data_IF_445648249766
#
_entry.id   IF_445648249766
#
_cell.length_a   1.000
_cell.length_b   1.000
_cell.length_c   1.000
_cell.angle_alpha   90.00
_cell.angle_beta   90.00
_cell.angle_gamma   90.00
#
_symmetry.space_group_name_H-M   'P 1'
#
loop_
_entity.id
_entity.type
_entity.pdbx_description
1 polymer ?
#
# COMPACT_ATOMS: atom_id res chain seq x y z
N UNK A 1 -8.42 -28.55 -2.88
CA UNK A 1 -7.10 -28.61 -3.00
C UNK A 1 -6.91 -28.46 -4.14
N UNK A 2 -6.17 -27.61 -4.96
CA UNK A 2 -4.88 -28.08 -6.09
C UNK A 2 -5.97 -27.77 -7.42
N UNK A 3 -7.29 -26.79 -6.67
CA UNK A 3 -8.00 -26.21 -8.31
C UNK A 3 -7.55 -24.83 -8.34
N UNK A 4 -7.83 -24.04 -9.66
CA UNK A 4 -7.69 -22.65 -10.12
C UNK A 4 -9.00 -21.93 -8.92
N UNK A 5 -8.92 -21.10 -8.93
CA UNK A 5 -9.80 -20.38 -7.82
C UNK A 5 -9.87 -18.69 -8.63
N UNK A 6 -10.49 -18.10 -8.70
CA UNK A 6 -10.21 -16.73 -8.20
C UNK A 6 -10.93 -16.20 -6.70
N UNK A 7 -10.44 -15.64 -6.38
CA UNK A 7 -11.12 -14.59 -5.38
C UNK A 7 -10.77 -13.27 -4.95
N UNK A 8 -11.65 -12.96 -4.55
CA UNK A 8 -11.88 -10.98 -4.65
C UNK A 8 -11.14 -10.19 -3.53
N UNK A 9 -10.61 -9.84 -2.76
CA UNK A 9 -10.47 -9.34 -1.57
C UNK A 9 -9.67 -8.22 -1.59
N UNK A 10 -9.30 -7.40 -0.72
CA UNK A 10 -8.56 -6.08 -0.02
C UNK A 10 -7.02 -6.85 0.77
N UNK A 11 -6.33 -6.39 -0.32
CA UNK A 11 -4.74 -6.77 0.39
C UNK A 11 -4.50 -6.00 1.92
N UNK A 12 -4.26 -6.61 2.60
CA UNK A 12 -3.79 -6.30 4.27
C UNK A 12 -2.24 -6.12 4.13
N UNK A 13 -1.50 -7.05 3.80
CA UNK A 13 -0.37 -6.46 3.76
C UNK A 13 0.72 -7.16 2.69
N UNK A 14 1.64 -7.05 2.66
CA UNK A 14 2.98 -7.28 1.40
C UNK A 14 4.01 -7.48 2.40
N UNK A 15 4.94 -8.59 1.64
CA UNK A 15 6.35 -8.73 2.37
C UNK A 15 7.60 -7.95 1.34
N UNK A 16 8.35 -7.95 1.82
CA UNK A 16 9.63 -7.66 1.21
C UNK A 16 9.62 -8.71 0.05
N UNK A 17 10.09 -7.75 -1.27
CA UNK A 17 10.42 -8.42 -2.80
C UNK A 17 11.71 -8.96 -1.97
N UNK A 18 11.85 -10.66 -2.49
CA UNK A 18 13.37 -11.56 -2.15
C UNK A 18 13.72 -12.01 -3.40
N UNK A 19 14.91 -11.79 -3.68
CA UNK A 19 15.06 -13.11 -4.67
C UNK A 19 15.12 -14.66 -4.22
N UNK A 20 14.57 -15.59 -4.61
CA UNK A 20 14.84 -16.97 -4.44
C UNK A 20 15.77 -17.93 -5.41
N UNK A 21 16.25 -18.52 -4.88
CA UNK A 21 17.43 -19.20 -6.03
C UNK A 21 16.35 -20.71 -6.45
N UNK A 22 16.46 -20.76 -7.68
CA UNK A 22 15.85 -21.64 -8.54
C UNK A 22 16.55 -22.64 -9.08
N UNK A 23 17.82 -22.15 -9.47
CA UNK A 23 18.97 -23.03 -9.90
C UNK A 23 20.01 -22.72 -9.44
N UNK A 24 21.43 -23.51 -8.88
CA UNK A 24 22.35 -23.13 -8.67
C UNK A 24 23.40 -23.81 -9.30
N UNK A 25 24.43 -23.01 -9.52
CA UNK A 25 25.67 -23.23 -9.81
C UNK A 25 26.93 -22.69 -9.34
N UNK A 26 27.52 -24.43 -9.01
CA UNK A 26 28.99 -24.67 -7.98
C UNK A 26 30.10 -25.06 -8.69
N UNK A 27 31.00 -24.46 -8.70
CA UNK A 27 32.29 -24.81 -9.76
C UNK A 27 33.39 -25.70 -8.54
N UNK A 28 34.40 -26.13 -8.78
CA UNK A 28 34.88 -27.35 -8.10
C UNK A 28 36.10 -27.04 -8.91
N UNK A 29 37.47 -25.85 -8.15
CA UNK A 29 38.67 -25.96 -8.38
C UNK A 29 39.09 -27.11 -8.95
N UNK A 30 39.26 -28.34 -7.57
CA UNK A 30 39.88 -29.50 -7.82
C UNK A 30 39.80 -30.29 -9.08
N UNK A 31 38.57 -30.77 -9.43
CA UNK A 31 37.72 -31.38 -10.89
C UNK A 31 37.71 -30.93 -12.17
N UNK A 32 37.46 -29.32 -11.81
CA UNK A 32 37.64 -28.01 -12.71
C UNK A 32 36.17 -28.40 -13.50
N UNK A 33 35.20 -29.06 -12.57
CA UNK A 33 33.49 -29.24 -13.09
C UNK A 33 32.61 -28.65 -12.54
N UNK A 34 31.50 -28.05 -13.18
CA UNK A 34 30.29 -27.83 -12.57
C UNK A 34 29.30 -28.62 -11.99
N UNK A 35 29.16 -28.42 -11.05
CA UNK A 35 27.76 -28.87 -10.16
C UNK A 35 26.51 -27.96 -10.43
N UNK A 36 25.48 -28.53 -10.70
CA UNK A 36 24.42 -27.96 -11.48
C UNK A 36 23.23 -28.94 -10.24
N UNK A 37 22.75 -27.33 -9.06
CA UNK A 37 21.44 -27.98 -8.14
C UNK A 37 20.17 -27.55 -8.63
N UNK A 38 19.12 -28.20 -8.30
CA UNK A 38 17.56 -27.07 -8.70
C UNK A 38 17.15 -27.40 -7.06
N UNK A 39 16.73 -26.10 -6.91
CA UNK A 39 15.83 -25.99 -6.01
C UNK A 39 14.66 -25.98 -6.00
N UNK A 40 13.76 -27.35 -5.26
CA UNK A 40 11.71 -27.12 -5.52
C UNK A 40 11.48 -26.78 -3.90
N UNK A 41 10.48 -26.05 -4.53
CA UNK A 41 9.81 -25.59 -2.80
C UNK A 41 8.59 -26.29 -2.75
N UNK A 42 7.77 -26.56 -1.99
CA UNK A 42 6.67 -26.98 -1.53
C UNK A 42 5.17 -26.12 -2.27
N UNK A 43 5.54 -24.51 -2.17
CA UNK A 43 5.01 -23.59 -3.23
C UNK A 43 5.27 -23.61 -4.73
N UNK A 44 6.06 -24.34 -5.66
CA UNK A 44 5.99 -24.47 -6.77
C UNK A 44 5.28 -25.30 -7.77
N UNK A 45 4.84 -25.05 -8.96
CA UNK A 45 4.32 -26.06 -9.42
C UNK A 45 5.07 -27.25 -10.29
N UNK A 46 4.61 -28.40 -9.83
CA UNK A 46 5.41 -29.34 -10.31
C UNK A 46 4.87 -30.18 -9.30
N UNK A 47 5.20 -31.90 -9.52
CA UNK A 47 5.10 -33.01 -9.11
C UNK A 47 6.00 -33.34 -8.23
N UNK A 48 7.27 -33.02 -8.75
CA UNK A 48 8.25 -33.38 -7.76
C UNK A 48 8.37 -33.23 -6.01
N UNK A 49 8.98 -33.98 -5.25
CA UNK A 49 9.25 -33.88 -4.05
C UNK A 49 10.13 -32.24 -3.65
N UNK A 50 9.92 -31.71 -2.64
CA UNK A 50 10.58 -30.83 -2.07
C UNK A 50 12.11 -31.02 -1.70
N UNK A 51 13.11 -30.27 -1.93
CA UNK A 51 14.61 -30.30 -1.91
C UNK A 51 14.48 -29.95 -1.05
N UNK A 52 15.76 -30.37 -0.09
CA UNK A 52 16.67 -29.00 0.61
C UNK A 52 17.01 -27.67 0.25
N UNK A 53 17.16 -26.69 1.27
CA UNK A 53 16.78 -25.24 0.59
C UNK A 53 18.78 -24.72 0.97
N UNK A 54 19.42 -25.87 1.14
CA UNK A 54 21.23 -26.23 2.14
C UNK A 54 22.17 -25.73 0.81
N UNK A 55 22.42 -24.77 0.21
CA UNK A 55 23.78 -24.42 -0.05
C UNK A 55 24.80 -25.74 -0.37
N UNK A 56 25.22 -26.77 -1.02
CA UNK A 56 26.09 -27.48 -0.76
C UNK A 56 27.58 -27.08 -0.74
N UNK A 57 27.84 -26.99 0.02
CA UNK A 57 29.64 -26.34 0.15
C UNK A 57 30.78 -27.54 -0.18
N UNK A 58 29.94 -28.95 -0.43
CA UNK A 58 31.18 -29.79 -0.48
C UNK A 58 31.19 -30.78 -1.69
N UNK A 59 31.60 -31.45 -2.88
CA UNK A 59 31.31 -32.29 -3.40
C UNK A 59 31.06 -33.95 -3.05
N UNK A 60 30.61 -34.67 -3.39
CA UNK A 60 30.66 -36.06 -3.06
C UNK A 60 32.02 -36.74 -2.69
N UNK A 61 33.00 -36.01 -3.45
CA UNK A 61 34.63 -36.62 -3.28
C UNK A 61 34.60 -35.90 -2.08
N UNK A 62 34.22 -34.60 -1.14
CA UNK A 62 34.45 -34.40 0.20
C UNK A 62 35.48 -32.48 -0.85
N UNK A 63 36.08 -32.57 -1.69
CA UNK A 63 36.36 -31.12 -2.37
C UNK A 63 35.18 -29.97 -2.43
N UNK A 64 35.82 -28.87 -2.07
CA UNK A 64 35.43 -27.62 -1.85
C UNK A 64 34.22 -26.97 -3.04
N UNK A 65 33.59 -26.45 -2.71
CA UNK A 65 32.82 -26.28 -3.85
C UNK A 65 32.56 -24.39 -3.74
N UNK A 66 32.84 -23.64 -4.88
CA UNK A 66 32.71 -22.06 -4.95
C UNK A 66 31.49 -22.16 -5.80
N UNK A 67 30.40 -21.17 -5.52
CA UNK A 67 29.60 -20.91 -6.20
C UNK A 67 29.04 -19.49 -6.75
N UNK A 68 29.08 -19.96 -7.87
CA UNK A 68 29.48 -19.06 -9.30
C UNK A 68 27.93 -18.15 -9.44
N UNK A 69 27.77 -17.28 -8.57
CA UNK A 69 26.70 -16.46 -9.33
C UNK A 69 26.19 -16.17 -10.37
N UNK A 70 26.74 -15.69 -11.39
CA UNK A 70 26.62 -15.14 -12.34
C UNK A 70 25.49 -16.17 -13.20
N UNK A 71 26.08 -17.48 -12.98
CA UNK A 71 25.18 -18.88 -13.93
C UNK A 71 24.36 -19.17 -13.05
N UNK A 72 23.96 -18.61 -11.73
CA UNK A 72 22.70 -18.96 -10.98
C UNK A 72 21.23 -18.64 -11.49
N UNK A 73 20.42 -19.09 -11.47
CA UNK A 73 18.97 -18.42 -11.82
C UNK A 73 17.98 -18.22 -10.91
N UNK A 74 17.74 -16.74 -10.33
CA UNK A 74 17.00 -16.54 -9.65
C UNK A 74 15.51 -16.06 -9.75
N UNK A 75 14.67 -16.25 -8.92
CA UNK A 75 13.00 -15.52 -9.28
C UNK A 75 12.71 -14.89 -7.96
N UNK A 76 11.92 -13.54 -8.38
CA UNK A 76 11.51 -12.76 -7.54
C UNK A 76 10.46 -13.88 -6.92
N UNK A 77 10.23 -13.40 -5.50
CA UNK A 77 9.50 -13.94 -3.89
C UNK A 77 8.38 -13.00 -3.26
N UNK A 78 7.77 -13.16 -3.27
CA UNK A 78 6.66 -11.81 -2.42
C UNK A 78 5.19 -12.95 -2.00
N UNK A 79 5.05 -12.50 -0.46
CA UNK A 79 4.26 -13.08 -0.04
C UNK A 79 2.81 -11.66 0.75
N UNK A 80 1.94 -11.54 -0.30
CA UNK A 80 0.70 -10.99 0.24
C UNK A 80 0.05 -11.89 1.13
N UNK A 81 -0.95 -10.65 2.44
CA UNK A 81 -2.41 -11.15 2.40
C UNK A 81 -3.55 -10.76 2.33
N UNK A 82 -4.02 -11.68 1.58
CA UNK A 82 -5.81 -10.79 1.37
C UNK A 82 -6.77 -11.12 2.12
N UNK A 83 -7.57 -10.25 2.82
CA UNK A 83 -8.43 -10.04 3.64
C UNK A 83 -9.99 -10.34 2.51
N UNK A 84 -10.82 -11.18 3.01
CA UNK A 84 -12.77 -11.04 2.28
C UNK A 84 -12.32 -9.54 2.39
N UNK A 85 -13.47 -9.19 0.90
CA UNK A 85 -14.33 -7.68 1.65
C UNK A 85 -15.03 -7.79 2.67
N UNK A 86 -15.37 -6.72 3.29
CA UNK A 86 -16.49 -6.00 4.42
C UNK A 86 -17.78 -6.50 3.95
N UNK A 87 -18.19 -5.62 2.71
CA UNK A 87 -19.23 -5.81 2.50
C UNK A 87 -19.88 -7.11 1.93
N UNK A 88 -18.86 -8.41 1.85
CA UNK A 88 -19.34 -9.61 1.37
C UNK A 88 -19.32 -10.48 3.12
N UNK A 89 -18.36 -9.95 3.75
CA UNK A 89 -18.28 -10.64 4.98
C UNK A 89 -19.93 -10.93 5.81
N UNK A 90 -19.90 -12.11 6.83
CA UNK A 90 -21.35 -12.10 7.20
C UNK A 90 -21.09 -11.17 8.30
N UNK A 91 -22.33 -10.15 8.60
CA UNK A 91 -22.79 -9.47 9.60
C UNK A 91 -22.08 -10.15 10.76
N UNK A 92 -21.23 -9.50 12.15
CA UNK A 92 -20.81 -10.02 13.15
C UNK A 92 -19.65 -10.88 13.28
N UNK A 93 -19.30 -11.58 11.90
CA UNK A 93 -18.26 -12.45 11.83
C UNK A 93 -16.50 -11.47 11.46
N UNK A 94 -15.73 -12.17 11.89
CA UNK A 94 -14.41 -11.47 11.62
C UNK A 94 -13.64 -11.31 10.57
N UNK A 95 -13.65 -10.92 9.06
CA UNK A 95 -13.43 -10.80 8.15
C UNK A 95 -12.18 -12.15 7.93
N UNK A 96 -12.08 -13.10 7.23
CA UNK A 96 -11.47 -14.29 6.99
C UNK A 96 -10.09 -13.14 6.28
N UNK A 97 -8.98 -13.89 6.20
CA UNK A 97 -7.29 -13.84 5.36
C UNK A 97 -7.05 -15.26 4.97
N UNK A 98 -5.61 -14.70 4.07
CA UNK A 98 -5.56 -15.75 3.05
C UNK A 98 -4.09 -15.60 2.68
N UNK A 99 -3.15 -16.41 2.61
CA UNK A 99 -1.53 -16.06 2.30
C UNK A 99 -1.28 -16.38 0.96
N UNK A 100 -1.15 -15.74 0.14
CA UNK A 100 -0.94 -15.72 -1.06
C UNK A 100 0.63 -15.04 -1.64
N UNK A 101 1.46 -16.50 -2.40
CA UNK A 101 2.62 -16.11 -3.25
C UNK A 101 2.37 -15.91 -4.62
N UNK A 102 3.07 -14.63 -4.69
CA UNK A 102 3.51 -13.95 -5.74
C UNK A 102 5.09 -14.23 -6.27
N UNK A 103 5.15 -14.48 -7.50
CA UNK A 103 6.30 -14.92 -7.86
C UNK A 103 6.69 -13.96 -9.35
N UNK A 104 7.78 -14.11 -9.70
CA UNK A 104 8.02 -13.20 -11.22
C UNK A 104 7.61 -12.00 -11.46
N UNK A 105 6.79 -11.81 -12.14
CA UNK A 105 6.43 -10.81 -12.95
C UNK A 105 4.86 -10.43 -11.99
N UNK A 106 4.27 -11.09 -11.19
CA UNK A 106 3.19 -10.85 -10.14
C UNK A 106 3.56 -9.88 -9.00
N UNK A 107 5.19 -10.14 -8.99
CA UNK A 107 5.67 -8.91 -7.23
C UNK A 107 5.52 -7.78 -7.91
N UNK A 108 5.00 -7.33 -6.47
CA UNK A 108 5.15 -5.32 -6.65
C UNK A 108 3.95 -4.86 -7.31
N UNK A 109 3.05 -5.75 -7.86
CA UNK A 109 1.91 -5.25 -8.89
C UNK A 109 1.04 -4.36 -8.12
N UNK A 110 0.78 -4.81 -6.95
CA UNK A 110 -0.10 -4.83 -5.94
C UNK A 110 0.58 -4.13 -4.49
N UNK A 111 -0.50 -3.21 -3.55
CA UNK A 111 -0.14 -2.42 -2.27
C UNK A 111 -1.08 -2.45 -1.41
N UNK A 112 -0.62 -2.49 -0.14
CA UNK A 112 -1.61 -2.45 0.93
C UNK A 112 -2.74 -1.31 0.74
N UNK A 113 -3.83 -1.82 1.14
CA UNK A 113 -5.26 -1.04 0.62
C UNK A 113 -6.00 -1.47 -0.59
N UNK A 114 -5.23 -1.92 -1.38
CA UNK A 114 -5.82 -2.13 -2.80
C UNK A 114 -6.37 -3.39 -2.64
N UNK A 115 -7.83 -3.35 -3.23
CA UNK A 115 -9.20 -4.52 -3.91
C UNK A 115 -8.68 -5.12 -4.65
N UNK A 116 -8.30 -6.24 -4.76
CA UNK A 116 -8.08 -7.90 -6.25
C UNK A 116 -8.99 -8.13 -6.47
N UNK A 117 -8.73 -8.72 -7.70
CA UNK A 117 -8.96 -10.04 -7.69
C UNK A 117 -8.02 -10.77 -8.31
N UNK A 118 -7.70 -11.95 -7.55
CA UNK A 118 -6.84 -12.84 -7.50
C UNK A 118 -7.43 -14.07 -8.33
N UNK A 119 -6.42 -15.08 -9.28
CA UNK A 119 -6.47 -15.59 -9.92
C UNK A 119 -5.23 -16.57 -9.47
N UNK A 120 -5.60 -17.59 -8.99
CA UNK A 120 -4.61 -18.86 -8.21
C UNK A 120 -5.05 -20.24 -7.95
N UNK A 121 -3.82 -21.27 -7.71
CA UNK A 121 -4.29 -22.36 -7.25
C UNK A 121 -4.19 -22.29 -6.23
N UNK A 122 -5.28 -22.81 -5.38
CA UNK A 122 -5.16 -23.16 -3.53
C UNK A 122 -4.56 -24.40 -3.43
N UNK A 123 -3.81 -24.06 -2.15
CA UNK A 123 -2.91 -25.27 -1.73
C UNK A 123 -2.55 -25.12 -0.45
N UNK A 124 -2.68 -26.83 0.35
CA UNK A 124 -2.29 -26.97 1.79
C UNK A 124 -0.98 -26.94 2.10
N UNK A 125 -0.25 -26.55 2.82
CA UNK A 125 1.05 -27.14 3.04
C UNK A 125 1.01 -27.34 4.40
N UNK A 126 1.99 -28.85 4.69
CA UNK A 126 1.77 -29.39 5.86
C UNK A 126 3.08 -28.94 6.78
N UNK A 127 2.45 -28.29 7.92
CA UNK A 127 3.36 -27.77 9.32
C UNK A 127 4.25 -28.61 9.54
N UNK A 128 5.68 -28.36 9.54
CA UNK A 128 6.84 -29.70 10.04
C UNK A 128 6.88 -28.94 11.26
N UNK A 129 6.73 -29.65 12.75
CA UNK A 129 7.07 -29.15 13.75
C UNK A 129 8.68 -30.45 13.75
N UNK A 130 10.15 -29.93 13.78
CA UNK A 130 11.02 -31.03 13.92
C UNK A 130 11.32 -31.79 12.83
N UNK A 131 10.80 -33.03 13.07
CA UNK A 131 11.05 -34.41 12.48
C UNK A 131 9.46 -34.58 12.19
N UNK A 132 8.53 -34.13 13.04
CA UNK A 132 7.18 -34.91 12.37
C UNK A 132 6.38 -33.78 11.94
N UNK A 133 5.11 -34.70 11.24
CA UNK A 133 4.16 -33.85 10.50
C UNK A 133 2.83 -33.31 11.60
N UNK A 134 2.55 -32.47 11.39
CA UNK A 134 1.01 -31.99 12.37
C UNK A 134 -0.07 -32.24 11.79
N UNK A 135 -0.96 -32.88 12.73
CA UNK A 135 -2.35 -32.69 11.25
C UNK A 135 -2.97 -31.70 10.92
N UNK A 136 -2.35 -30.74 11.68
CA UNK A 136 -3.06 -29.19 10.71
C UNK A 136 -2.55 -28.61 9.96
N UNK A 137 -2.80 -28.42 8.87
CA UNK A 137 -2.27 -28.06 7.85
C UNK A 137 -2.45 -26.03 7.57
N UNK A 138 -1.55 -25.33 7.05
CA UNK A 138 -1.35 -24.19 6.88
C UNK A 138 -1.75 -24.12 5.36
N UNK A 139 -3.18 -23.34 5.20
CA UNK A 139 -3.20 -22.95 3.32
C UNK A 139 -3.18 -21.82 2.99
N UNK A 140 -2.69 -22.13 1.61
CA UNK A 140 -1.73 -20.64 0.91
C UNK A 140 -2.88 -20.90 -0.57
N UNK A 141 -2.73 -19.70 -1.22
CA UNK A 141 -2.63 -19.61 -2.70
C UNK A 141 -1.51 -18.97 -3.35
N UNK A 142 -1.18 -19.89 -4.34
CA UNK A 142 -0.33 -19.29 -5.03
C UNK A 142 -0.89 -18.48 -6.51
N UNK A 143 -0.29 -17.24 -6.92
CA UNK A 143 -0.97 -16.66 -7.65
C UNK A 143 -0.28 -16.92 -8.90
N UNK A 144 -1.63 -16.86 -9.65
CA UNK A 144 -0.75 -16.83 -11.29
C UNK A 144 -1.41 -15.62 -12.07
N UNK A 145 -2.53 -14.71 -11.56
CA UNK A 145 -2.89 -13.39 -12.16
C UNK A 145 -3.45 -12.24 -11.35
N UNK A 146 -3.27 -11.20 -11.10
CA UNK A 146 -4.02 -10.51 -10.34
C UNK A 146 -4.30 -9.29 -11.35
N UNK A 147 -5.87 -8.84 -10.45
CA UNK A 147 -6.46 -7.90 -11.13
C UNK A 147 -6.65 -6.73 -10.32
N UNK A 148 -6.30 -5.36 -9.92
CA UNK A 148 -6.68 -4.47 -9.45
C UNK A 148 -7.97 -3.89 -9.38
N UNK A 149 -8.96 -4.18 -8.73
CA UNK A 149 -10.19 -3.67 -8.58
C UNK A 149 -10.18 -2.09 -9.11
N UNK A 150 -9.48 -1.78 -7.91
CA UNK A 150 -9.78 -0.35 -7.69
C UNK A 150 -8.49 0.34 -8.69
N UNK A 151 -8.76 0.90 -9.74
CA UNK A 151 -7.67 1.81 -10.40
C UNK A 151 -7.73 3.26 -9.40
N UNK A 152 -7.55 2.99 -7.79
CA UNK A 152 -6.95 3.78 -7.43
C UNK A 152 -5.53 3.96 -7.13
N UNK A 153 -5.03 4.00 -7.95
CA UNK A 153 -3.57 4.40 -8.15
C UNK A 153 -3.50 6.22 -7.82
N UNK A 154 -4.26 6.17 -6.39
CA UNK A 154 -4.46 7.29 -5.12
C UNK A 154 -5.74 7.05 -4.77
N UNK A 155 -6.22 6.83 -3.84
CA UNK A 155 -7.45 6.83 -2.87
C UNK A 155 -8.52 7.14 -3.02
N UNK A 156 -8.78 7.57 -4.45
CA UNK A 156 -10.21 7.99 -5.04
C UNK A 156 -10.92 6.68 -5.44
N UNK A 157 -12.59 7.15 -5.67
CA UNK A 157 -13.49 6.50 -6.04
C UNK A 157 -13.07 6.04 -6.83
N UNK A 158 -13.03 4.42 -8.02
CA UNK A 158 -12.84 4.45 -9.12
C UNK A 158 -13.55 5.59 -9.93
N UNK A 159 -12.76 6.19 -10.72
CA UNK A 159 -12.97 6.46 -11.91
C UNK A 159 -13.74 5.95 -12.87
N UNK A 160 -15.57 6.42 -12.94
CA UNK A 160 -15.96 5.27 -14.09
C UNK A 160 -15.56 5.92 -15.40
N UNK A 161 -15.02 5.45 -16.57
CA UNK A 161 -15.14 6.11 -17.47
C UNK A 161 -15.81 6.74 -18.05
N UNK A 162 -15.66 8.13 -18.49
CA UNK A 162 -16.36 8.95 -18.53
C UNK A 162 -16.68 9.11 -19.93
N UNK A 163 -18.39 8.91 -19.60
CA UNK A 163 -18.89 8.66 -21.17
C UNK A 163 -18.65 10.16 -22.18
N UNK A 164 -19.08 10.24 -22.96
CA UNK A 164 -19.63 11.46 -24.08
C UNK A 164 -20.53 12.43 -23.29
N UNK A 165 -21.63 11.48 -22.87
CA UNK A 165 -22.56 12.72 -22.58
C UNK A 165 -22.00 13.22 -20.88
N UNK A 166 -21.46 12.61 -20.45
CA UNK A 166 -20.78 13.48 -18.88
C UNK A 166 -19.70 14.67 -19.48
N UNK A 167 -18.81 14.23 -20.71
CA UNK A 167 -17.82 14.99 -21.39
C UNK A 167 -18.73 16.64 -21.92
N UNK A 168 -19.66 16.21 -22.65
CA UNK A 168 -20.97 17.61 -22.77
C UNK A 168 -21.58 18.35 -21.95
N UNK A 169 -21.48 17.51 -20.79
CA UNK A 169 -22.46 17.97 -19.41
C UNK A 169 -21.12 18.89 -18.87
N UNK A 170 -20.22 18.95 -19.27
CA UNK A 170 -18.83 19.19 -18.11
C UNK A 170 -18.82 20.10 -18.74
N UNK A 171 -18.63 20.33 -20.32
CA UNK A 171 -18.33 21.56 -21.30
C UNK A 171 -19.22 22.28 -21.69
N UNK A 172 -20.56 22.16 -20.85
CA UNK A 172 -21.78 23.16 -20.69
C UNK A 172 -21.79 24.05 -19.48
N UNK A 173 -21.28 23.12 -18.70
CA UNK A 173 -20.93 23.02 -17.23
C UNK A 173 -20.41 24.84 -17.26
N UNK A 174 -19.01 24.40 -17.68
CA UNK A 174 -18.00 25.18 -17.58
C UNK A 174 -17.61 26.40 -18.29
N UNK A 175 -18.80 26.43 -19.19
CA UNK A 175 -19.08 28.15 -20.14
C UNK A 175 -20.18 29.17 -19.45
N UNK A 176 -20.79 28.37 -17.55
CA UNK A 176 -21.62 29.18 -16.95
C UNK A 176 -20.68 29.80 -16.11
N UNK A 177 -21.11 31.74 -16.44
CA UNK A 177 -20.74 32.34 -15.20
C UNK A 177 -20.55 32.20 -13.82
N UNK A 178 -21.83 31.70 -13.40
CA UNK A 178 -22.04 31.00 -11.80
C UNK A 178 -21.47 29.72 -11.44
N UNK A 179 -19.90 29.22 -12.27
CA UNK A 179 -19.83 27.60 -12.33
C UNK A 179 -19.44 27.80 -10.69
N UNK A 180 -18.50 28.43 -10.44
CA UNK A 180 -17.75 28.67 -8.82
C UNK A 180 -19.64 28.51 -7.73
N UNK A 181 -20.32 29.10 -7.64
CA UNK A 181 -21.61 29.12 -6.88
C UNK A 181 -22.01 27.93 -7.23
N UNK A 182 -22.47 27.73 -8.50
CA UNK A 182 -23.23 26.26 -8.81
C UNK A 182 -22.58 24.82 -7.51
N UNK A 183 -20.99 25.05 -8.21
CA UNK A 183 -20.23 23.68 -7.43
C UNK A 183 -20.27 23.66 -6.13
N UNK A 184 -19.88 25.21 -5.33
CA UNK A 184 -19.91 25.04 -4.23
C UNK A 184 -21.38 24.43 -3.16
N UNK A 185 -22.56 25.11 -4.20
CA UNK A 185 -23.59 24.58 -3.53
C UNK A 185 -24.18 23.10 -3.86
N UNK A 186 -23.49 22.40 -5.17
CA UNK A 186 -23.89 21.11 -4.92
C UNK A 186 -22.68 19.96 -3.91
N UNK A 187 -22.05 20.62 -3.73
CA UNK A 187 -21.18 20.32 -2.72
C UNK A 187 -21.81 19.91 -1.36
N UNK A 188 -21.66 18.31 -0.89
CA UNK A 188 -22.76 18.40 0.26
C UNK A 188 -24.21 18.90 -0.10
N UNK A 189 -25.02 18.45 -0.45
CA UNK A 189 -26.14 18.83 -0.72
C UNK A 189 -27.25 18.37 0.51
N UNK A 190 -26.78 17.22 1.47
CA UNK A 190 -27.43 17.03 2.55
C UNK A 190 -27.02 17.91 3.77
N UNK A 191 -26.20 18.65 3.68
CA UNK A 191 -25.95 19.40 4.42
C UNK A 191 -26.81 21.29 4.04
N UNK A 192 -27.69 21.70 4.70
CA UNK A 192 -28.00 22.84 4.50
C UNK A 192 -27.39 24.41 5.24
N UNK A 193 -27.55 25.27 4.39
CA UNK A 193 -26.22 26.72 4.87
C UNK A 193 -24.68 26.29 4.40
N UNK A 194 -23.88 26.80 5.68
CA UNK A 194 -22.65 26.56 5.50
C UNK A 194 -22.11 27.33 4.17
N UNK A 195 -22.41 28.29 3.56
CA UNK A 195 -21.85 28.66 2.07
C UNK A 195 -20.42 29.10 2.01
N UNK A 196 -20.24 29.61 3.13
CA UNK A 196 -18.67 29.67 3.28
C UNK A 196 -17.72 28.50 3.12
N UNK A 197 -18.11 28.02 4.28
CA UNK A 197 -17.27 26.78 4.84
C UNK A 197 -17.71 25.60 3.16
N UNK A 198 -18.77 25.65 2.14
CA UNK A 198 -18.52 24.47 1.53
C UNK A 198 -17.43 25.11 0.07
N UNK A 199 -17.66 26.42 0.26
CA UNK A 199 -16.65 27.29 -1.08
C UNK A 199 -15.14 27.07 -0.21
N UNK A 200 -15.18 27.23 0.95
CA UNK A 200 -13.83 27.15 1.23
C UNK A 200 -13.58 25.21 1.24
N UNK A 201 -13.88 24.65 0.93
CA UNK A 201 -13.65 23.23 0.42
C UNK A 201 -13.44 23.11 -0.27
N UNK A 202 -14.50 23.70 -1.70
CA UNK A 202 -14.04 23.53 -2.85
C UNK A 202 -12.58 24.11 -3.07
N UNK A 203 -12.24 25.15 -2.87
CA UNK A 203 -11.12 25.78 -3.34
C UNK A 203 -9.57 24.55 -2.42
N UNK A 204 -10.28 24.36 -0.97
CA UNK A 204 -9.35 23.39 -0.74
C UNK A 204 -9.10 21.91 -2.03
N UNK A 205 -10.20 21.15 -2.39
CA UNK A 205 -10.21 20.38 -3.19
C UNK A 205 -9.53 20.32 -4.50
N UNK A 206 -10.08 22.02 -4.79
CA UNK A 206 -8.67 22.40 -6.32
C UNK A 206 -7.61 22.67 -5.85
N UNK A 207 -6.87 22.65 -4.98
CA UNK A 207 -5.83 23.35 -4.72
C UNK A 207 -5.05 24.59 -5.27
N UNK A 208 -3.86 25.17 -5.00
CA UNK A 208 -3.46 26.12 -5.05
C UNK A 208 -2.17 26.18 -6.04
N UNK A 209 -1.98 26.83 -6.97
CA UNK A 209 -0.47 26.55 -7.67
C UNK A 209 0.41 26.59 -6.33
N UNK A 210 1.34 25.60 -6.62
CA UNK A 210 2.69 26.06 -6.24
C UNK A 210 3.72 27.31 -7.18
N UNK A 211 4.27 28.22 -6.82
CA UNK A 211 5.08 28.51 -7.39
C UNK A 211 7.09 28.85 -6.79
N UNK A 212 7.82 27.84 -7.24
CA UNK A 212 9.16 27.79 -6.92
C UNK A 212 9.57 29.41 -7.34
N UNK A 213 10.33 29.92 -7.22
CA UNK A 213 10.99 31.34 -7.36
C UNK A 213 12.90 30.92 -7.85
N UNK A 214 13.10 31.87 -8.76
CA UNK A 214 14.40 31.88 -8.98
C UNK A 214 15.78 31.83 -8.16
N UNK A 215 15.25 32.23 -6.69
CA UNK A 215 15.91 32.27 -5.65
C UNK A 215 16.00 31.03 -4.65
N UNK A 216 15.23 29.96 -5.15
CA UNK A 216 15.45 28.73 -4.56
C UNK A 216 14.22 28.23 -3.37
N UNK A 217 13.27 29.66 -3.51
CA UNK A 217 12.14 29.18 -2.12
C UNK A 217 10.85 29.06 -2.99
N UNK A 218 10.72 27.53 -2.40
CA UNK A 218 9.13 27.44 -2.55
C UNK A 218 8.03 27.95 -2.10
N UNK A 219 7.22 28.36 -2.55
CA UNK A 219 5.81 28.62 -1.82
C UNK A 219 5.17 27.47 -2.63
N UNK A 220 4.44 26.81 -1.07
CA UNK A 220 3.40 25.79 -1.29
C UNK A 220 2.17 26.46 -1.87
N UNK A 221 0.96 25.53 -2.90
CA UNK A 221 -0.25 25.86 -3.18
C UNK A 221 -1.30 24.93 -1.94
N UNK A 222 -0.57 24.35 -0.99
CA UNK A 222 -1.96 23.18 -0.26
C UNK A 222 -2.54 24.21 0.53
N UNK A 223 -4.03 23.82 0.53
CA UNK A 223 -4.73 24.75 1.52
C UNK A 223 -5.50 23.81 2.65
N UNK A 224 -5.02 24.59 4.30
CA UNK A 224 -5.12 23.64 5.19
C UNK A 224 -6.45 24.22 5.99
N UNK A 225 -7.56 23.74 6.04
CA UNK A 225 -8.83 24.10 6.93
C UNK A 225 -8.77 23.46 7.91
N UNK A 226 -9.56 24.53 9.18
CA UNK A 226 -9.35 24.18 10.86
C UNK A 226 -11.16 24.57 10.28
N UNK A 227 -11.74 23.21 11.19
CA UNK A 227 -13.21 23.86 11.08
C UNK A 227 -13.28 24.01 13.04
N UNK A 228 -13.79 25.12 13.50
CA UNK A 228 -14.11 25.04 15.02
C UNK A 228 -15.57 25.72 15.02
N UNK A 229 -15.99 24.82 16.18
CA UNK A 229 -17.55 25.05 16.92
C UNK A 229 -18.12 24.29 17.17
N UNK A 230 -19.32 24.34 17.84
CA UNK A 230 -20.39 23.53 18.57
C UNK A 230 -20.25 22.37 18.35
N UNK A 231 -20.34 21.02 19.37
CA UNK A 231 -21.29 20.15 18.69
C UNK A 231 -22.47 20.04 17.73
N UNK A 232 -23.03 19.10 17.20
CA UNK A 232 -23.64 19.00 16.19
C UNK A 232 -23.99 19.89 15.11
N UNK A 233 -23.32 20.78 14.70
CA UNK A 233 -22.84 22.20 13.44
C UNK A 233 -22.48 20.91 12.26
N UNK A 234 -22.52 19.67 11.85
CA UNK A 234 -22.37 19.01 10.91
C UNK A 234 -21.20 18.98 10.52
N UNK A 235 -20.02 19.51 11.48
CA UNK A 235 -18.44 18.89 11.32
C UNK A 235 -18.20 17.83 10.52
N UNK A 236 -18.12 16.77 11.14
CA UNK A 236 -18.00 15.47 10.59
C UNK A 236 -18.47 14.88 9.38
N UNK A 237 -20.06 15.56 8.91
CA UNK A 237 -20.76 14.97 7.83
C UNK A 237 -19.83 15.96 6.80
N UNK A 238 -19.38 16.68 7.27
CA UNK A 238 -18.49 17.73 6.03
C UNK A 238 -17.34 16.88 5.50
N UNK A 239 -16.56 16.62 6.71
CA UNK A 239 -15.53 15.69 6.17
C UNK A 239 -15.68 14.07 5.54
N UNK A 240 -16.77 13.56 6.11
CA UNK A 240 -16.96 12.35 5.28
C UNK A 240 -17.33 12.31 4.02
N UNK A 241 -18.22 13.55 3.78
CA UNK A 241 -18.62 14.22 2.41
C UNK A 241 -16.88 14.49 1.56
N UNK A 242 -16.14 15.36 1.88
CA UNK A 242 -14.88 15.69 1.68
C UNK A 242 -14.15 14.30 1.19
N UNK A 243 -14.32 13.44 1.95
CA UNK A 243 -13.76 11.70 1.92
C UNK A 243 -14.17 10.96 0.36
N UNK A 244 -15.65 10.88 0.46
CA UNK A 244 -16.51 10.61 -0.79
C UNK A 244 -15.95 11.13 -1.98
N UNK A 245 -15.55 12.36 -1.83
CA UNK A 245 -15.66 13.29 -3.24
C UNK A 245 -14.28 13.37 -3.71
N UNK A 246 -12.83 13.60 -2.58
CA UNK A 246 -11.86 13.58 -3.40
C UNK A 246 -11.38 12.47 -3.43
N UNK A 247 -10.50 12.39 -5.13
CA UNK A 247 -9.75 10.82 -5.13
C UNK A 247 -8.65 10.67 -4.75
N UNK A 248 -8.66 11.03 -3.95
CA UNK A 248 -7.33 10.44 -2.77
C UNK A 248 -7.93 11.05 -1.76
N UNK A 249 -8.47 10.80 -0.29
CA UNK A 249 -8.66 11.16 1.02
C UNK A 249 -8.52 9.98 1.83
N UNK A 250 -8.17 10.02 2.74
CA UNK A 250 -7.70 9.16 4.38
C UNK A 250 -8.65 9.85 5.63
N UNK A 251 -9.27 9.47 5.75
CA UNK A 251 -9.42 9.37 7.29
C UNK A 251 -8.91 9.03 8.77
N UNK A 252 -8.44 9.63 9.81
CA UNK A 252 -8.15 9.40 10.94
C UNK A 252 -8.62 10.41 11.90
N UNK A 253 -8.52 9.95 13.15
CA UNK A 253 -9.33 10.37 14.36
C UNK A 253 -8.35 10.84 15.62
N UNK A 254 -7.99 12.00 15.86
CA UNK A 254 -6.98 12.37 17.06
C UNK A 254 -7.22 11.36 17.92
N UNK A 255 -8.01 10.53 18.17
CA UNK A 255 -7.85 8.92 19.27
C UNK A 255 -6.91 7.93 19.06
N UNK A 256 -7.54 7.68 17.61
CA UNK A 256 -7.17 6.44 17.23
C UNK A 256 -5.78 6.48 16.56
N UNK A 257 -5.05 7.73 16.18
CA UNK A 257 -4.08 7.71 15.99
C UNK A 257 -3.35 7.97 16.20
N UNK A 258 -2.27 6.74 17.31
CA UNK A 258 -0.94 6.92 17.72
C UNK A 258 -0.27 8.06 16.71
N UNK A 259 0.81 8.50 16.85
CA UNK A 259 1.77 9.39 16.58
C UNK A 259 2.36 8.61 15.45
N UNK A 260 2.71 7.13 15.59
CA UNK A 260 3.13 6.49 14.59
C UNK A 260 2.31 5.84 13.44
N UNK A 261 0.71 6.23 13.73
CA UNK A 261 0.01 6.02 12.79
C UNK A 261 -0.87 7.08 11.64
N UNK A 262 0.09 8.09 12.24
CA UNK A 262 -0.19 9.27 11.61
C UNK A 262 0.79 9.37 10.38
N UNK A 263 2.07 9.35 10.86
CA UNK A 263 3.23 9.53 10.36
C UNK A 263 4.02 8.21 9.71
N UNK A 264 4.97 7.30 10.78
CA UNK A 264 5.47 6.22 9.93
C UNK A 264 5.63 5.07 11.15
N UNK A 265 5.37 3.91 11.01
CA UNK A 265 5.45 2.91 11.99
C UNK A 265 6.33 2.12 11.83
N UNK A 266 7.38 1.98 13.06
CA UNK A 266 8.58 0.74 13.09
C UNK A 266 7.99 -0.38 12.93
N UNK A 267 7.76 -1.24 12.31
CA UNK A 267 7.34 -2.61 12.37
C UNK A 267 8.34 -3.68 12.46
N UNK A 268 8.47 -4.73 13.54
CA UNK A 268 8.97 -5.56 13.17
C UNK A 268 9.01 -7.25 12.23
N UNK A 269 9.18 -7.24 11.02
CA UNK A 269 8.58 -8.37 10.12
C UNK A 269 8.36 -10.15 10.86
N UNK A 270 7.88 -10.47 11.10
CA UNK A 270 7.77 -11.50 11.78
C UNK A 270 8.53 -12.81 10.90
N UNK A 271 8.44 -12.71 10.13
CA UNK A 271 9.30 -13.63 9.49
C UNK A 271 11.04 -13.63 9.27
N UNK A 272 11.55 -12.07 9.15
CA UNK A 272 12.84 -11.85 8.72
C UNK A 272 13.39 -11.71 10.08
N UNK A 273 12.77 -10.84 11.04
CA UNK A 273 13.17 -9.70 12.26
C UNK A 273 13.36 -8.61 11.84
N UNK A 274 13.36 -8.37 10.50
CA UNK A 274 14.01 -7.15 10.47
C UNK A 274 13.12 -5.83 10.76
N UNK A 275 13.45 -4.20 10.82
CA UNK A 275 12.50 -3.86 11.28
C UNK A 275 11.98 -3.00 9.77
N UNK A 276 11.06 -3.13 9.75
CA UNK A 276 9.88 -1.89 8.45
C UNK A 276 9.60 -0.45 8.82
N UNK A 277 9.51 0.29 7.82
CA UNK A 277 8.85 1.03 8.03
C UNK A 277 7.60 1.23 7.29
N UNK A 278 6.53 0.94 8.35
CA UNK A 278 5.16 1.43 7.63
C UNK A 278 4.11 2.55 7.61
N UNK A 279 3.79 3.09 6.06
CA UNK A 279 3.43 4.01 6.27
C UNK A 279 2.02 4.82 6.92
N UNK A 280 2.37 5.36 7.54
CA UNK A 280 0.80 6.39 8.57
C UNK A 280 0.15 6.98 7.24
N UNK A 281 -1.30 7.52 8.08
CA UNK A 281 -2.51 8.53 6.99
C UNK A 281 -1.34 9.38 6.40
N UNK A 282 -0.96 10.14 6.94
CA UNK A 282 -0.39 11.49 5.48
C UNK A 282 0.94 11.34 4.73
N UNK A 283 1.58 10.29 5.35
CA UNK A 283 2.48 9.78 3.57
C UNK A 283 1.51 8.83 2.82
N UNK A 284 0.40 8.39 3.17
CA UNK A 284 -0.52 7.19 2.21
C UNK A 284 -1.53 8.49 1.25
N UNK A 285 -1.35 9.45 2.28
CA UNK A 285 -2.29 10.74 1.21
C UNK A 285 -1.78 11.71 0.34
N UNK A 286 -0.44 11.32 0.05
CA UNK A 286 0.38 11.99 -0.89
C UNK A 286 0.03 12.46 -2.13
N UNK A 287 -0.42 13.86 -2.32
CA UNK A 287 -1.10 14.93 -2.86
C UNK A 287 -2.73 14.41 -2.80
N UNK A 288 -3.26 13.99 -1.76
CA UNK A 288 -4.39 13.88 -1.66
C UNK A 288 -4.87 14.79 -0.55
N UNK A 289 -6.00 14.28 0.47
CA UNK A 289 -6.52 15.05 1.51
C UNK A 289 -6.46 14.47 2.57
N UNK A 290 -6.18 14.77 3.64
CA UNK A 290 -6.46 14.22 5.32
C UNK A 290 -7.18 14.30 6.29
N UNK A 291 -8.29 13.88 6.20
CA UNK A 291 -9.44 14.35 6.99
C UNK A 291 -9.26 13.93 8.37
N UNK A 292 -8.91 14.86 9.06
CA UNK A 292 -8.67 14.58 11.01
C UNK A 292 -9.56 14.83 11.67
N UNK A 293 -10.24 13.98 12.31
CA UNK A 293 -11.49 14.40 12.90
C UNK A 293 -11.19 14.31 14.91
N UNK A 294 -11.95 15.33 15.38
CA UNK A 294 -11.56 15.03 16.76
C UNK A 294 -9.96 15.65 17.22
N UNK A 295 -9.48 16.82 16.22
CA UNK A 295 -8.51 17.17 16.42
C UNK A 295 -8.01 17.58 17.83
N UNK A 296 -8.83 17.89 18.43
CA UNK A 296 -8.13 18.94 20.25
C UNK A 296 -8.20 17.08 20.78
N UNK A 297 -8.44 16.45 20.71
CA UNK A 297 -7.96 15.11 21.28
C UNK A 297 -6.70 14.08 21.09
N UNK A 298 -6.12 15.21 19.90
CA UNK A 298 -4.40 14.62 19.79
C UNK A 298 -3.75 14.70 20.98
N UNK A 299 -2.34 14.25 20.67
CA UNK A 299 -1.36 14.34 21.73
C UNK A 299 -0.40 15.66 21.20
N UNK A 300 0.63 16.09 22.24
CA UNK A 300 0.97 17.42 21.92
C UNK A 300 1.74 17.05 20.86
N UNK A 301 2.71 15.78 20.54
CA UNK A 301 3.82 15.28 19.38
C UNK A 301 2.75 14.98 18.23
N UNK A 302 2.17 14.64 17.93
CA UNK A 302 1.39 14.42 17.39
C UNK A 302 1.12 15.61 16.57
N UNK A 303 0.75 16.82 17.25
CA UNK A 303 0.28 18.18 16.70
C UNK A 303 1.28 18.67 16.04
N UNK A 304 2.59 19.17 17.06
CA UNK A 304 3.80 18.93 16.20
C UNK A 304 3.89 18.35 14.61
N UNK A 305 4.35 17.23 15.02
CA UNK A 305 3.99 16.17 14.06
C UNK A 305 3.25 17.01 12.57
N UNK A 306 2.52 17.24 12.66
CA UNK A 306 0.94 18.19 11.68
C UNK A 306 1.37 19.07 11.86
N UNK A 307 2.41 19.56 12.29
CA UNK A 307 2.80 21.37 12.03
C UNK A 307 3.90 21.43 11.61
N UNK A 308 4.55 20.21 11.23
CA UNK A 308 6.19 19.97 10.32
C UNK A 308 5.71 19.52 9.15
N UNK A 309 4.62 18.85 8.86
CA UNK A 309 4.19 18.53 7.69
C UNK A 309 3.38 19.75 7.08
N UNK A 310 2.64 20.15 7.48
CA UNK A 310 2.13 21.03 7.13
C UNK A 310 2.69 22.64 6.63
N UNK A 311 3.78 22.70 7.10
CA UNK A 311 4.68 23.67 7.08
C UNK A 311 6.19 23.36 6.25
N UNK A 312 6.34 22.57 6.41
CA UNK A 312 8.05 21.72 5.56
C UNK A 312 7.32 20.63 4.41
N UNK A 313 6.08 20.08 4.20
CA UNK A 313 5.72 19.40 2.97
C UNK A 313 6.59 17.95 3.27
N UNK A 314 7.22 17.89 4.32
CA UNK A 314 8.02 16.79 4.79
C UNK A 314 7.58 16.04 6.52
N UNK A 315 8.02 14.67 6.24
CA UNK A 315 7.92 14.09 7.62
C UNK A 315 9.72 13.45 7.82
N UNK A 316 9.58 14.07 8.34
CA UNK A 316 11.11 13.74 9.16
C UNK A 316 11.12 12.73 10.78
N UNK A 317 11.64 11.36 9.54
CA UNK A 317 11.25 10.14 10.83
C UNK A 317 13.06 9.89 11.15
N UNK A 318 13.28 9.99 12.44
CA UNK A 318 14.55 9.55 13.00
C UNK A 318 13.93 8.57 14.32
N UNK A 319 13.78 7.25 13.94
CA UNK A 319 13.32 6.30 15.15
C UNK A 319 14.03 5.23 14.80
N UNK A 320 14.35 4.71 15.45
CA UNK A 320 14.99 3.35 15.50
C UNK A 320 15.85 2.61 15.07
N UNK A 321 16.98 3.92 14.56
CA UNK A 321 18.32 3.85 13.89
C UNK A 321 17.90 4.23 12.47
N UNK A 322 16.84 4.20 11.88
CA UNK A 322 16.26 4.41 10.59
C UNK A 322 15.84 5.93 10.47
N UNK A 323 17.43 6.47 9.89
CA UNK A 323 16.47 7.94 9.41
C UNK A 323 16.37 8.26 8.03
N UNK A 324 15.01 9.09 7.89
CA UNK A 324 14.53 8.99 6.59
C UNK A 324 13.79 10.15 6.67
N UNK A 325 13.21 10.67 5.15
CA UNK A 325 12.79 11.55 5.01
C UNK A 325 11.69 11.62 3.90
N UNK A 326 10.17 11.57 4.16
CA UNK A 326 9.31 11.04 3.67
C UNK A 326 8.07 12.59 2.73
N UNK A 327 7.52 12.28 1.86
CA UNK A 327 6.78 13.29 0.97
C UNK A 327 8.19 13.99 0.49
N UNK A 328 8.65 13.58 -0.09
CA UNK A 328 9.79 14.22 -1.22
C UNK A 328 8.89 14.27 -2.45
N UNK A 329 8.61 15.63 -3.47
CA UNK A 329 8.29 15.61 -4.72
C UNK A 329 8.94 16.25 -5.66
N UNK A 330 9.84 16.81 -5.37
CA UNK A 330 10.77 17.36 -6.28
C UNK A 330 11.89 17.34 -6.96
N UNK A 331 11.21 16.85 -8.13
CA UNK A 331 12.91 16.08 -9.14
C UNK A 331 14.26 16.62 -8.45
N UNK A 332 14.74 16.51 -8.31
CA UNK A 332 16.03 16.94 -8.63
C UNK A 332 16.62 17.39 -9.31
N UNK A 333 16.98 18.30 -9.83
CA UNK A 333 17.82 18.86 -10.86
C UNK A 333 18.92 18.26 -11.28
N UNK A 334 19.15 17.69 -11.36
CA UNK A 334 20.09 16.36 -11.40
C UNK A 334 19.84 15.20 -12.55
N UNK A 335 19.01 14.74 -12.81
CA UNK A 335 17.85 13.53 -13.37
C UNK A 335 17.31 14.33 -15.12
#
# INVERSE_FOLDING_TARGET
>A
LGKMMSLEGIVTRCSLVRPKIVRSVHYCDTTSRFHMREYRDATMYGTGPPTTSTYPTTDESGNRLTTEYGLCTFRDHQMISIQEMPERAPPGQLPRSIDVVMDDDLVDQVKPGDRIQLVGMYKSLGNRVGQSTTSTFRTLMIGNYVYVLSNKAGGGISQLPLTDLDIRNINKISRREDVFDLLAQSLAPSIFGHDYLKRAVLLMLLGGQEKNLANGTHIRGDINILMVGDPSTAKSQMLRFVLNTASLAIATTGRGSSGVGLTAAVTTDRETGERRLEAGAMVLADRGVVCIDEFDKMSDVDRVTIHEVMEQQTVTIAKAGIHTCLLYTSPSPRD
#
